data_IF_718879526432
#
_entry.id   IF_718879526432
#
_cell.length_a   1.000
_cell.length_b   1.000
_cell.length_c   1.000
_cell.angle_alpha   90.00
_cell.angle_beta   90.00
_cell.angle_gamma   90.00
#
_symmetry.space_group_name_H-M   'P 1'
#
loop_
_entity.id
_entity.type
_entity.pdbx_description
1 polymer ?
#
# COMPACT_ATOMS: atom_id res chain seq x y z
N UNK A 1 20.73 -22.87 11.83
CA UNK A 1 19.20 -22.80 11.74
C UNK A 1 19.15 -20.95 11.62
N UNK A 2 19.78 -19.81 11.66
CA UNK A 2 19.44 -18.75 10.34
C UNK A 2 19.05 -18.44 9.00
N UNK A 3 19.46 -19.50 8.33
CA UNK A 3 19.19 -19.35 6.77
C UNK A 3 17.59 -20.28 6.55
N UNK A 4 17.06 -20.89 7.47
CA UNK A 4 15.65 -21.48 7.62
C UNK A 4 14.43 -20.58 7.76
N UNK A 5 15.11 -19.65 9.03
CA UNK A 5 14.29 -18.70 9.66
C UNK A 5 13.94 -17.91 8.74
N UNK A 6 15.01 -17.51 8.16
CA UNK A 6 15.14 -16.37 7.36
C UNK A 6 14.13 -16.42 5.91
N UNK A 7 14.63 -18.13 5.31
CA UNK A 7 13.61 -18.14 4.01
C UNK A 7 12.01 -18.60 4.85
N UNK A 8 11.52 -18.83 5.89
CA UNK A 8 10.77 -18.52 6.89
C UNK A 8 9.66 -17.13 6.84
N UNK A 9 10.27 -16.39 7.12
CA UNK A 9 10.27 -14.87 7.52
C UNK A 9 9.41 -14.87 5.66
N UNK A 10 10.51 -14.88 4.97
CA UNK A 10 10.43 -14.41 3.38
C UNK A 10 8.87 -14.61 3.32
N UNK A 11 8.62 -16.70 3.52
CA UNK A 11 7.40 -17.48 3.06
C UNK A 11 6.44 -16.45 3.35
N UNK A 12 6.26 -16.20 5.04
CA UNK A 12 5.11 -15.34 5.72
C UNK A 12 4.56 -14.18 5.01
N UNK A 13 5.91 -13.10 4.70
CA UNK A 13 5.66 -12.13 3.86
C UNK A 13 4.89 -12.10 2.66
N UNK A 14 5.00 -13.24 2.04
CA UNK A 14 4.36 -13.38 0.36
C UNK A 14 2.99 -14.45 0.93
N UNK A 15 3.10 -14.86 2.17
CA UNK A 15 1.89 -14.95 2.79
C UNK A 15 1.19 -14.11 2.80
N UNK A 16 1.09 -13.13 3.56
CA UNK A 16 0.55 -12.04 3.90
C UNK A 16 0.04 -11.08 2.65
N UNK A 17 0.96 -10.99 1.67
CA UNK A 17 0.98 -10.24 0.38
C UNK A 17 -0.34 -10.76 -0.52
N UNK A 18 0.02 -12.20 -0.90
CA UNK A 18 -0.89 -12.74 -1.14
C UNK A 18 -2.91 -12.29 -0.15
N UNK A 19 -2.72 -12.53 0.56
CA UNK A 19 -4.04 -12.24 1.50
C UNK A 19 -4.71 -10.57 1.53
N UNK A 20 -3.47 -9.86 1.85
CA UNK A 20 -4.02 -8.51 1.30
C UNK A 20 -4.04 -8.33 -0.08
N UNK A 21 -3.33 -8.80 -0.88
CA UNK A 21 -4.22 -8.52 -2.35
C UNK A 21 -5.55 -9.05 -2.22
N UNK A 22 -5.91 -10.31 -1.75
CA UNK A 22 -7.21 -10.69 -2.13
C UNK A 22 -7.90 -9.98 -1.43
N UNK A 23 -7.82 -9.44 -0.15
CA UNK A 23 -8.72 -8.35 0.48
C UNK A 23 -9.25 -7.33 -0.38
N UNK A 24 -7.76 -6.63 -0.96
CA UNK A 24 -8.26 -5.06 -1.82
C UNK A 24 -9.22 -6.09 -2.70
N UNK A 25 -8.83 -6.79 -3.36
CA UNK A 25 -9.80 -7.28 -4.20
C UNK A 25 -10.63 -7.34 -4.14
N UNK A 26 -11.35 -8.03 -3.05
CA UNK A 26 -12.73 -8.28 -2.23
C UNK A 26 -12.80 -6.81 -2.29
N UNK A 27 -12.30 -5.27 -2.22
CA UNK A 27 -12.67 -4.63 -1.64
C UNK A 27 -13.46 -3.30 -3.04
N UNK A 28 -12.43 -3.90 -4.28
CA UNK A 28 -12.49 -3.28 -5.35
C UNK A 28 -13.47 -4.04 -6.27
N UNK A 29 -13.97 -5.46 -6.37
CA UNK A 29 -14.35 -5.95 -7.63
C UNK A 29 -13.88 -6.15 -8.76
N UNK A 30 -13.17 -7.44 -9.06
CA UNK A 30 -14.26 -8.47 -9.63
C UNK A 30 -14.16 -9.86 -9.10
N UNK A 31 -15.13 -10.51 -9.35
CA UNK A 31 -15.18 -12.27 -8.38
C UNK A 31 -14.25 -13.44 -8.88
N UNK A 32 -13.81 -13.39 -10.18
CA UNK A 32 -13.32 -14.12 -10.68
C UNK A 32 -12.01 -13.96 -10.32
N UNK A 33 -11.13 -13.19 -9.53
CA UNK A 33 -9.68 -13.70 -9.38
C UNK A 33 -9.15 -14.07 -8.03
N UNK A 34 -10.20 -14.05 -7.08
CA UNK A 34 -11.20 -14.32 -5.45
C UNK A 34 -10.39 -15.92 -5.96
N UNK A 35 -10.82 -16.80 -6.49
CA UNK A 35 -10.70 -18.06 -6.37
C UNK A 35 -9.11 -18.61 -6.94
N UNK A 36 -8.71 -17.71 -7.24
CA UNK A 36 -7.14 -17.94 -8.01
C UNK A 36 -6.60 -17.71 -6.83
N UNK A 37 -6.61 -16.16 -6.13
CA UNK A 37 -5.46 -16.02 -4.43
C UNK A 37 -5.95 -16.58 -3.35
N UNK A 38 -7.32 -17.30 -3.34
CA UNK A 38 -7.80 -18.50 -2.48
C UNK A 38 -7.38 -20.02 -2.78
N UNK A 39 -6.73 -19.99 -3.38
CA UNK A 39 -6.02 -21.24 -3.75
C UNK A 39 -4.57 -21.21 -3.59
N UNK A 40 -4.01 -20.26 -4.56
CA UNK A 40 -2.52 -19.51 -3.69
C UNK A 40 -2.33 -19.41 -2.24
N UNK A 41 -3.49 -19.08 -1.55
CA UNK A 41 -3.53 -18.80 -0.43
C UNK A 41 -3.05 -20.15 0.86
N UNK A 42 -3.84 -21.04 0.49
CA UNK A 42 -4.38 -22.53 0.72
C UNK A 42 -2.98 -23.20 0.50
N UNK A 43 -2.41 -23.24 -1.01
CA UNK A 43 -1.19 -24.11 -1.02
C UNK A 43 0.05 -23.78 -0.07
N UNK A 44 0.04 -22.37 -0.28
CA UNK A 44 1.20 -21.53 0.01
C UNK A 44 1.19 -21.53 2.37
N UNK A 45 0.38 -21.49 2.52
CA UNK A 45 -0.07 -21.82 4.06
C UNK A 45 -0.40 -23.54 4.28
N UNK A 46 -0.19 -24.18 2.98
CA UNK A 46 -0.02 -25.92 3.82
C UNK A 46 0.90 -26.21 3.70
N UNK A 47 1.87 -25.66 3.53
CA UNK A 47 3.44 -25.44 3.23
C UNK A 47 4.46 -25.24 4.94
N UNK A 48 3.00 -24.30 5.33
CA UNK A 48 3.53 -24.19 7.00
C UNK A 48 2.89 -25.46 8.20
N UNK A 49 3.52 -25.27 8.89
CA UNK A 49 3.24 -26.27 9.93
C UNK A 49 1.84 -25.89 10.90
N UNK A 50 1.60 -26.63 11.29
CA UNK A 50 -0.21 -26.65 11.69
C UNK A 50 -0.45 -25.53 12.91
N UNK A 51 0.86 -25.57 13.73
CA UNK A 51 0.70 -24.60 14.82
C UNK A 51 1.17 -22.97 14.27
N UNK A 52 2.17 -23.08 13.30
CA UNK A 52 2.51 -21.57 12.67
C UNK A 52 1.47 -21.00 11.92
N UNK A 53 0.64 -22.18 11.07
CA UNK A 53 -0.34 -21.59 10.35
C UNK A 53 -1.57 -21.12 11.06
N UNK A 54 -2.22 -21.51 11.61
CA UNK A 54 -3.06 -21.45 12.93
C UNK A 54 -2.50 -20.19 13.69
N UNK A 55 -1.34 -19.64 14.30
CA UNK A 55 -1.08 -18.77 14.49
C UNK A 55 -0.67 -17.36 13.68
N UNK A 56 -0.87 -17.55 12.84
CA UNK A 56 -0.37 -16.67 11.49
C UNK A 56 -1.65 -16.08 10.91
N UNK A 57 -2.67 -16.95 11.03
CA UNK A 57 -4.09 -16.71 10.05
C UNK A 57 -4.86 -15.90 11.41
N UNK A 58 -4.75 -16.56 12.89
CA UNK A 58 -5.03 -15.30 13.69
C UNK A 58 -5.01 -14.07 13.97
N UNK A 59 -3.76 -14.01 13.80
CA UNK A 59 -3.21 -12.68 13.54
C UNK A 59 -3.68 -11.78 12.53
N UNK A 60 -3.55 -12.41 11.05
CA UNK A 60 -4.38 -11.74 9.99
C UNK A 60 -5.66 -11.70 9.71
N UNK A 61 -6.64 -12.55 10.62
CA UNK A 61 -7.87 -12.30 10.95
C UNK A 61 -7.97 -10.95 11.83
N UNK A 62 -7.06 -10.45 12.88
CA UNK A 62 -7.47 -9.66 13.63
C UNK A 62 -6.61 -8.02 12.97
N UNK A 63 -5.50 -8.13 12.47
CA UNK A 63 -4.95 -7.21 11.50
C UNK A 63 -4.40 -7.80 10.18
N UNK A 64 -4.72 -6.80 8.84
CA UNK A 64 -4.49 -7.30 7.57
C UNK A 64 -2.70 -7.78 7.51
N UNK A 65 -2.17 -7.12 8.34
CA UNK A 65 -0.90 -7.56 8.57
C UNK A 65 -0.40 -7.85 9.69
N UNK A 66 -0.35 -9.58 9.79
CA UNK A 66 0.24 -10.32 10.61
C UNK A 66 2.13 -10.35 11.33
N UNK A 67 2.81 -9.76 10.16
CA UNK A 67 4.14 -9.28 10.41
C UNK A 67 4.11 -7.75 10.45
N UNK A 68 5.08 -7.34 11.00
CA UNK A 68 5.60 -6.18 11.08
C UNK A 68 7.13 -5.55 11.10
N UNK A 69 7.35 -4.76 10.39
CA UNK A 69 8.93 -4.71 10.19
C UNK A 69 9.13 -3.69 11.48
N UNK A 70 11.04 -3.87 11.92
CA UNK A 70 11.28 -3.27 12.76
C UNK A 70 11.95 -1.97 12.35
N UNK A 71 11.61 -0.60 12.42
CA UNK A 71 11.82 0.43 12.10
C UNK A 71 12.88 0.90 13.29
N UNK A 72 14.07 1.53 13.22
CA UNK A 72 14.86 1.77 14.42
C UNK A 72 14.79 0.76 15.56
N UNK A 73 14.10 1.65 16.78
CA UNK A 73 13.60 0.57 18.05
C UNK A 73 12.30 0.36 18.24
N UNK A 74 11.93 0.70 17.06
CA UNK A 74 9.59 0.58 17.57
C UNK A 74 9.22 -0.71 16.52
N UNK A 75 8.14 -1.32 16.78
CA UNK A 75 7.36 -2.12 16.28
C UNK A 75 6.91 -1.41 15.31
N UNK A 76 6.52 -1.12 13.28
CA UNK A 76 6.08 -0.50 12.82
C UNK A 76 4.65 -0.71 13.01
N UNK A 77 4.45 -1.74 13.49
CA UNK A 77 2.56 -2.17 13.51
C UNK A 77 1.90 -1.29 14.42
N UNK A 78 2.64 -0.97 15.63
CA UNK A 78 1.54 -0.62 16.80
C UNK A 78 2.64 0.95 17.22
N UNK A 79 3.80 0.88 17.12
CA UNK A 79 4.75 1.69 17.96
C UNK A 79 5.74 1.51 19.08
N UNK A 80 5.31 0.45 19.38
CA UNK A 80 5.57 0.03 21.06
C UNK A 80 7.54 -0.02 20.49
N UNK A 81 8.23 0.84 21.23
CA UNK A 81 9.52 0.49 21.91
C UNK A 81 9.87 -0.95 22.51
N UNK A 82 10.45 -1.41 21.30
CA UNK A 82 11.31 -2.75 21.75
C UNK A 82 12.92 -2.13 22.23
N UNK A 83 13.21 -2.98 22.90
CA UNK A 83 14.08 -3.25 23.63
C UNK A 83 15.47 -3.74 22.74
N UNK A 84 16.72 -2.64 23.08
CA UNK A 84 17.90 -3.16 22.02
C UNK A 84 18.45 -4.56 21.82
N UNK A 85 17.97 -5.20 22.97
CA UNK A 85 18.38 -6.62 22.89
C UNK A 85 17.39 -7.28 22.05
N UNK A 86 16.38 -7.26 22.26
CA UNK A 86 15.06 -7.85 20.94
C UNK A 86 15.39 -7.36 19.41
N UNK A 87 15.73 -6.24 19.14
CA UNK A 87 16.55 -5.24 17.77
C UNK A 87 17.48 -5.58 17.43
N UNK A 88 18.55 -5.95 17.83
CA UNK A 88 19.85 -6.75 18.24
C UNK A 88 19.60 -7.99 16.89
N UNK A 89 19.12 -8.72 18.54
CA UNK A 89 18.41 -10.26 18.34
C UNK A 89 17.82 -10.43 16.95
N UNK A 90 16.37 -9.48 16.88
CA UNK A 90 15.97 -9.45 15.40
C UNK A 90 16.97 -9.35 13.81
N UNK A 91 17.77 -8.41 14.06
CA UNK A 91 18.66 -7.98 13.08
C UNK A 91 19.98 -8.60 12.75
N UNK A 92 20.15 -9.48 13.99
CA UNK A 92 20.91 -10.58 13.53
C UNK A 92 20.55 -11.85 13.23
N UNK A 93 19.69 -12.13 12.65
CA UNK A 93 18.73 -13.40 12.25
C UNK A 93 18.93 -14.39 13.70
N UNK A 94 18.73 -14.30 14.65
CA UNK A 94 18.90 -15.28 15.42
C UNK A 94 17.73 -14.59 16.77
N UNK A 95 16.60 -15.12 16.49
CA UNK A 95 15.75 -15.70 17.28
C UNK A 95 14.65 -16.24 16.47
N UNK A 96 14.04 -17.58 17.27
CA UNK A 96 12.66 -17.79 16.93
C UNK A 96 11.75 -16.78 16.88
N UNK A 97 10.64 -17.06 15.84
CA UNK A 97 9.81 -15.98 15.49
C UNK A 97 9.59 -15.18 16.66
N UNK A 98 10.22 -13.61 16.69
CA UNK A 98 10.16 -12.67 18.12
C UNK A 98 8.80 -11.95 17.56
N UNK A 99 7.95 -11.88 18.64
CA UNK A 99 6.73 -10.97 18.52
C UNK A 99 6.70 -9.73 19.34
N UNK A 100 6.17 -8.91 18.55
CA UNK A 100 6.17 -7.31 19.33
C UNK A 100 5.13 -7.86 20.55
N UNK A 101 5.71 -7.30 22.03
CA UNK A 101 4.37 -7.60 23.39
C UNK A 101 3.57 -6.64 23.81
N UNK A 102 3.01 -6.00 22.37
CA UNK A 102 2.38 -5.49 22.98
C UNK A 102 0.71 -5.57 21.86
N UNK A 103 1.25 -5.34 20.67
CA UNK A 103 0.26 -5.96 19.74
C UNK A 103 0.46 -7.98 19.01
N UNK A 104 1.66 -8.31 19.68
CA UNK A 104 1.62 -10.04 19.10
C UNK A 104 1.92 -10.16 17.54
N UNK A 105 2.10 -9.28 16.56
CA UNK A 105 2.73 -9.26 15.51
C UNK A 105 3.93 -9.47 15.60
N UNK A 106 4.27 -10.88 14.43
CA UNK A 106 5.77 -10.90 14.12
C UNK A 106 6.99 -10.45 13.92
N UNK A 107 8.12 -10.00 14.39
CA UNK A 107 8.72 -8.80 13.79
C UNK A 107 9.86 -9.04 13.08
N UNK A 108 10.07 -8.64 12.06
CA UNK A 108 10.86 -9.03 11.55
C UNK A 108 11.88 -7.93 11.02
N UNK A 109 13.56 -8.22 10.30
CA UNK A 109 14.36 -6.73 10.17
C UNK A 109 13.61 -6.63 8.36
N UNK A 110 13.40 -5.48 7.63
CA UNK A 110 13.28 -5.69 6.30
C UNK A 110 14.38 -5.47 5.97
N UNK A 111 14.89 -6.28 5.00
CA UNK A 111 15.95 -6.15 3.78
C UNK A 111 16.39 -4.49 3.00
N UNK A 112 15.23 -4.03 2.99
CA UNK A 112 15.37 -2.02 2.93
C UNK A 112 14.20 -1.57 3.47
N UNK A 113 14.93 -0.69 4.55
CA UNK A 113 13.57 0.41 5.41
C UNK A 113 13.11 1.39 4.46
N UNK A 114 11.77 1.14 4.09
CA UNK A 114 11.35 2.50 3.28
C UNK A 114 10.66 3.17 4.53
N UNK A 115 11.62 4.22 4.48
CA UNK A 115 11.03 5.55 5.34
C UNK A 115 10.86 6.71 4.73
N UNK A 116 9.83 7.75 5.19
CA UNK A 116 10.03 9.11 5.01
C UNK A 116 10.50 9.97 5.93
N UNK A 117 10.78 11.49 5.57
CA UNK A 117 10.47 12.37 6.36
C UNK A 117 9.68 13.32 6.29
N UNK A 118 8.51 13.00 7.03
CA UNK A 118 7.50 14.24 6.77
C UNK A 118 7.65 15.44 7.77
N UNK A 119 7.53 16.14 7.35
CA UNK A 119 7.32 17.32 8.23
C UNK A 119 6.42 17.47 9.01
N UNK A 120 6.43 17.52 10.66
CA UNK A 120 5.51 17.65 11.37
C UNK A 120 4.87 18.68 11.79
N UNK A 121 3.26 18.01 11.33
CA UNK A 121 2.38 19.32 11.66
C UNK A 121 2.52 20.19 12.80
N UNK A 122 2.12 21.26 12.34
CA UNK A 122 3.02 22.78 13.32
C UNK A 122 1.42 23.04 14.31
N UNK A 123 1.41 23.38 15.40
CA UNK A 123 0.34 23.94 15.69
C UNK A 123 -0.51 24.94 15.39
N UNK A 124 -1.75 24.83 15.00
CA UNK A 124 -2.38 26.19 14.03
C UNK A 124 -2.73 25.66 12.70
N UNK A 125 -2.12 24.42 11.84
CA UNK A 125 -2.40 23.95 11.10
C UNK A 125 -3.48 23.55 10.41
N UNK A 126 -4.30 23.89 9.49
CA UNK A 126 -5.98 23.69 8.83
C UNK A 126 -5.83 22.45 9.21
N UNK A 127 -7.10 21.88 9.47
CA UNK A 127 -7.55 20.36 9.92
C UNK A 127 -8.16 19.91 8.92
N UNK A 128 -7.20 19.13 7.97
CA UNK A 128 -7.59 18.24 6.67
C UNK A 128 -8.87 17.50 6.88
N UNK A 129 -9.92 17.54 5.83
CA UNK A 129 -10.99 16.59 6.06
C UNK A 129 -11.34 15.98 4.69
N UNK A 130 -11.94 14.68 4.56
CA UNK A 130 -12.25 13.73 3.91
C UNK A 130 -11.09 13.62 3.15
N UNK A 131 -10.56 13.50 1.65
CA UNK A 131 -9.84 13.34 1.21
C UNK A 131 -8.10 13.47 1.08
N UNK A 132 -8.37 15.01 1.76
CA UNK A 132 -7.11 15.98 2.08
C UNK A 132 -6.65 15.89 3.07
N UNK A 133 -7.28 14.11 3.70
CA UNK A 133 -6.44 14.01 4.76
C UNK A 133 -5.02 12.79 4.24
N UNK A 134 -5.54 12.52 2.72
CA UNK A 134 -4.06 11.83 2.54
C UNK A 134 -3.46 12.47 1.13
N UNK A 135 -4.05 13.23 0.88
CA UNK A 135 -3.25 13.99 -0.60
C UNK A 135 -2.87 15.33 -0.40
N UNK A 136 -2.83 15.85 -1.20
CA UNK A 136 -2.47 17.77 -1.99
C UNK A 136 -2.46 17.57 -3.03
N UNK A 137 -2.66 19.37 -3.51
CA UNK A 137 -2.69 19.79 -5.20
C UNK A 137 -1.62 19.66 -5.85
N UNK A 138 -0.06 19.07 -5.32
CA UNK A 138 1.16 18.64 -5.83
C UNK A 138 1.38 17.36 -6.19
N UNK A 139 0.24 16.76 -5.77
CA UNK A 139 0.27 15.10 -6.23
C UNK A 139 -0.48 14.84 -7.61
N UNK A 140 -1.04 15.77 -7.92
CA UNK A 140 -1.77 15.36 -8.76
C UNK A 140 -1.13 15.81 -10.18
N UNK A 141 -0.75 14.74 -10.95
CA UNK A 141 -0.26 14.51 -12.27
C UNK A 141 -1.49 14.02 -13.22
N UNK A 142 -2.05 15.76 -13.81
CA UNK A 142 -2.67 15.49 -14.69
C UNK A 142 -2.84 15.08 -15.92
N UNK A 143 -1.42 14.72 -16.41
CA UNK A 143 -1.23 14.01 -17.59
C UNK A 143 0.23 13.83 -17.52
N UNK A 144 -0.17 12.08 -16.71
CA UNK A 144 1.25 11.54 -17.12
C UNK A 144 1.90 10.98 -18.73
N UNK A 145 2.91 11.29 -18.06
CA UNK A 145 4.09 11.17 -19.83
C UNK A 145 3.97 9.38 -20.18
N UNK A 146 4.55 8.65 -18.48
CA UNK A 146 4.50 7.35 -19.00
C UNK A 146 3.87 6.30 -20.16
N UNK A 147 4.42 5.65 -20.20
CA UNK A 147 3.22 4.37 -21.31
C UNK A 147 3.35 3.01 -21.05
N UNK A 148 4.23 2.78 -19.70
CA UNK A 148 4.48 1.78 -19.61
C UNK A 148 3.61 1.62 -18.35
N UNK A 149 3.75 0.06 -17.63
CA UNK A 149 3.51 0.31 -15.97
C UNK A 149 4.92 1.02 -15.18
N UNK A 150 5.97 0.10 -15.53
CA UNK A 150 7.43 0.74 -14.80
C UNK A 150 7.34 2.24 -14.82
N UNK A 151 6.91 2.85 -16.04
CA UNK A 151 7.33 4.26 -16.23
C UNK A 151 6.14 4.91 -15.18
N UNK A 152 4.95 4.78 -15.38
CA UNK A 152 3.49 5.13 -14.67
C UNK A 152 3.89 5.58 -13.16
N UNK A 153 4.37 3.99 -12.80
CA UNK A 153 4.98 4.20 -11.58
C UNK A 153 5.97 4.89 -10.96
N UNK A 154 6.79 4.59 -11.92
CA UNK A 154 8.15 5.78 -11.91
C UNK A 154 7.98 7.27 -11.43
N UNK A 155 6.68 7.58 -12.39
CA UNK A 155 6.33 9.11 -12.57
C UNK A 155 6.00 9.94 -11.39
N UNK A 156 4.92 8.69 -10.66
CA UNK A 156 4.22 9.11 -9.34
C UNK A 156 4.83 9.05 -8.40
N UNK A 157 5.83 8.19 -8.44
CA UNK A 157 7.15 7.98 -7.27
C UNK A 157 7.77 8.95 -6.98
N UNK A 158 8.79 9.19 -8.46
CA UNK A 158 9.52 10.54 -8.54
C UNK A 158 8.47 12.05 -7.88
N UNK A 159 7.54 12.20 -8.62
CA UNK A 159 6.65 13.25 -7.39
C UNK A 159 6.21 13.22 -6.18
N UNK A 160 6.15 11.80 -5.44
CA UNK A 160 6.06 12.14 -4.08
C UNK A 160 7.68 12.00 -3.58
N UNK A 161 8.65 12.04 -4.21
CA UNK A 161 9.97 12.62 -3.94
C UNK A 161 10.24 13.98 -3.88
N UNK A 162 10.07 14.59 -5.19
CA UNK A 162 10.13 16.00 -5.13
C UNK A 162 9.56 16.55 -4.20
N UNK A 163 8.40 16.28 -3.70
CA UNK A 163 7.34 16.74 -2.64
C UNK A 163 7.83 16.13 -1.53
N UNK A 164 8.88 15.86 -0.84
CA UNK A 164 8.77 15.74 0.01
C UNK A 164 8.04 14.79 1.02
N UNK A 165 7.66 13.83 0.13
CA UNK A 165 6.42 12.88 0.98
C UNK A 165 6.68 11.24 1.26
N UNK A 166 8.20 10.85 0.28
CA UNK A 166 9.08 10.20 0.51
C UNK A 166 10.35 10.59 0.37
N UNK A 167 11.39 9.31 0.90
CA UNK A 167 13.09 9.81 0.92
C UNK A 167 13.88 9.14 -0.41
N UNK A 168 12.91 7.55 -1.03
CA UNK A 168 14.13 7.27 -1.67
C UNK A 168 12.99 6.59 -2.55
N UNK A 169 12.59 6.90 -3.80
CA UNK A 169 11.69 6.70 -5.18
C UNK A 169 12.39 5.17 -5.83
N UNK A 170 13.46 4.76 -5.48
CA UNK A 170 13.98 3.88 -6.36
C UNK A 170 13.44 2.95 -5.54
N UNK A 171 13.58 2.86 -4.31
CA UNK A 171 13.60 1.40 -3.36
C UNK A 171 11.56 1.00 -3.41
N UNK A 172 11.14 2.33 -3.44
CA UNK A 172 9.69 2.64 -3.51
C UNK A 172 9.20 2.03 -4.92
N UNK A 173 10.12 2.18 -5.93
CA UNK A 173 9.65 2.09 -7.21
C UNK A 173 9.74 0.27 -7.98
N UNK A 174 10.87 -0.23 -6.91
CA UNK A 174 10.98 -1.73 -6.69
C UNK A 174 9.93 -2.36 -5.89
N UNK A 175 9.94 -2.02 -5.29
CA UNK A 175 8.61 -2.18 -3.83
C UNK A 175 7.38 -2.43 -4.59
N UNK A 176 7.03 -1.07 -5.69
CA UNK A 176 5.65 -1.32 -6.39
C UNK A 176 5.41 -1.98 -7.39
N UNK A 177 7.03 -2.27 -8.21
CA UNK A 177 6.78 -3.72 -8.59
C UNK A 177 6.65 -4.92 -8.77
N UNK A 178 7.44 -4.96 -7.47
CA UNK A 178 7.30 -6.46 -6.76
C UNK A 178 5.60 -6.85 -6.72
N UNK A 179 5.11 -5.49 -5.89
CA UNK A 179 3.77 -5.77 -5.49
C UNK A 179 2.96 -6.08 -6.60
N UNK A 180 2.59 -5.12 -7.65
CA UNK A 180 1.40 -5.10 -9.17
C UNK A 180 2.53 -6.94 -9.57
N UNK A 181 3.23 -7.41 -9.48
CA UNK A 181 3.72 -8.35 -10.18
C UNK A 181 3.22 -9.52 -9.72
N UNK A 182 2.35 -9.35 -8.61
CA UNK A 182 1.88 -10.69 -7.84
C UNK A 182 0.70 -10.60 -8.74
N UNK A 183 -0.14 -9.23 -8.61
CA UNK A 183 -1.65 -8.97 -9.14
C UNK A 183 -1.62 -8.20 -9.28
N UNK A 184 -2.19 -7.34 -10.51
CA UNK A 184 -1.82 -6.40 -10.93
C UNK A 184 -3.01 -5.65 -10.62
N UNK A 185 -2.96 -4.41 -10.25
CA UNK A 185 -4.21 -3.56 -9.49
C UNK A 185 -4.86 -2.71 -10.31
N UNK A 186 -4.73 -2.82 -11.24
CA UNK A 186 -6.15 -2.54 -12.08
C UNK A 186 -7.45 -3.02 -11.89
N UNK A 187 -8.50 -1.56 -11.59
CA UNK A 187 -9.73 -2.52 -11.61
C UNK A 187 -10.67 -1.69 -12.56
N UNK A 188 -11.94 -2.30 -12.55
CA UNK A 188 -12.98 -1.42 -14.09
C UNK A 188 -13.15 -0.14 -13.95
N UNK A 189 -13.81 0.23 -14.51
CA UNK A 189 -13.55 1.79 -15.28
C UNK A 189 -12.25 2.49 -15.60
N UNK A 190 -11.05 1.73 -16.20
CA UNK A 190 -10.16 2.06 -16.55
C UNK A 190 -9.37 2.97 -14.98
N UNK A 191 -9.60 2.29 -13.88
CA UNK A 191 -8.30 2.66 -12.45
C UNK A 191 -7.55 1.74 -12.27
N UNK A 192 -6.29 2.15 -11.48
CA UNK A 192 -5.79 1.22 -11.02
C UNK A 192 -5.39 1.86 -9.38
N UNK A 193 -5.15 0.96 -9.02
CA UNK A 193 -4.51 1.53 -7.25
C UNK A 193 -3.16 0.97 -7.19
N UNK A 194 -2.32 1.03 -7.82
CA UNK A 194 -1.14 0.83 -7.27
C UNK A 194 -0.49 1.33 -5.71
N UNK A 195 0.27 0.55 -5.24
CA UNK A 195 0.36 0.54 -3.38
C UNK A 195 1.92 0.11 -2.97
N UNK A 196 2.28 0.48 -1.93
CA UNK A 196 3.33 0.25 -1.69
C UNK A 196 3.04 0.32 0.39
N UNK A 197 3.31 -1.01 0.99
CA UNK A 197 2.87 -0.81 2.61
C UNK A 197 4.42 -1.23 3.21
N UNK A 198 4.50 -0.64 4.58
CA UNK A 198 5.08 -0.44 5.53
C UNK A 198 6.35 0.48 5.07
N UNK A 199 5.89 1.78 4.38
CA UNK A 199 6.47 3.23 4.14
C UNK A 199 6.27 3.85 5.89
N UNK A 200 7.34 3.83 6.31
CA UNK A 200 7.33 4.37 7.72
C UNK A 200 7.86 5.48 7.95
N UNK A 201 7.29 6.47 8.99
CA UNK A 201 7.68 8.07 9.30
C UNK A 201 6.88 9.21 9.17
N UNK A 202 5.41 8.41 8.47
CA UNK A 202 3.68 9.27 8.58
C UNK A 202 3.19 8.83 7.81
N UNK A 203 1.82 9.37 7.52
CA UNK A 203 0.89 9.28 7.31
C UNK A 203 0.45 8.38 6.32
N UNK A 204 -0.94 7.90 5.65
CA UNK A 204 -1.25 6.91 4.29
C UNK A 204 -1.30 8.98 3.35
N UNK A 205 -0.54 8.42 2.50
CA UNK A 205 -0.26 9.51 0.94
C UNK A 205 -0.60 8.82 0.05
N UNK A 206 -1.18 9.76 -0.84
CA UNK A 206 -2.44 9.05 -2.32
C UNK A 206 -1.68 10.12 -3.18
N UNK A 207 -1.24 9.72 -4.76
CA UNK A 207 -0.86 10.58 -5.83
C UNK A 207 -1.91 9.71 -6.69
N UNK A 208 -2.59 11.09 -7.73
CA UNK A 208 -3.43 10.80 -8.60
C UNK A 208 -2.82 11.37 -9.86
N UNK A 209 -2.43 10.17 -10.76
CA UNK A 209 -1.94 10.43 -11.76
C UNK A 209 -3.51 10.48 -13.12
N UNK A 210 -3.08 10.79 -14.45
CA UNK A 210 -3.98 10.94 -15.62
C UNK A 210 -3.48 10.39 -16.85
N UNK A 211 -3.46 9.41 -17.25
CA UNK A 211 -3.01 8.83 -18.94
C UNK A 211 -4.03 9.07 -19.34
N UNK A 212 -3.76 10.04 -20.25
CA UNK A 212 -5.25 10.34 -21.59
C UNK A 212 -5.23 9.48 -22.40
N UNK A 213 -4.05 8.68 -22.95
CA UNK A 213 -3.98 7.36 -23.84
C UNK A 213 -4.24 6.47 -23.32
N UNK A 214 -4.17 6.22 -22.20
CA UNK A 214 -4.27 5.10 -21.27
C UNK A 214 -3.02 4.03 -21.48
N UNK A 215 -3.00 3.08 -20.66
CA UNK A 215 -1.82 2.23 -20.48
C UNK A 215 -2.43 0.92 -20.23
N UNK A 216 -1.42 -0.23 -20.57
CA UNK A 216 -1.92 -1.72 -20.57
C UNK A 216 -0.92 -1.39 -19.39
N UNK A 217 -1.83 -2.22 -18.40
CA UNK A 217 -1.40 -2.40 -16.71
C UNK A 217 -2.43 -3.79 -16.03
N UNK A 218 -2.49 -4.92 -16.93
CA UNK A 218 -3.19 -6.09 -16.36
C UNK A 218 -4.69 -6.19 -16.30
N UNK A 219 -5.08 -4.62 -16.25
CA UNK A 219 -6.38 -4.98 -16.35
C UNK A 219 -7.66 -5.38 -17.83
N UNK A 220 -8.63 -4.98 -17.90
CA UNK A 220 -9.57 -5.65 -18.71
C UNK A 220 -9.84 -4.64 -19.96
N UNK A 221 -9.25 -3.44 -19.82
CA UNK A 221 -9.22 -2.20 -20.32
C UNK A 221 -8.28 -1.13 -20.29
N UNK A 222 -7.70 -0.70 -21.12
CA UNK A 222 -6.34 0.37 -20.39
C UNK A 222 -6.86 1.43 -19.31
N UNK A 223 -5.92 1.48 -18.63
CA UNK A 223 -6.01 2.00 -17.56
C UNK A 223 -5.92 3.58 -17.45
N UNK A 224 -6.32 4.52 -17.42
CA UNK A 224 -6.46 6.14 -17.46
C UNK A 224 -6.06 6.39 -15.99
N UNK A 225 -6.41 6.44 -15.14
CA UNK A 225 -6.86 7.26 -13.65
C UNK A 225 -6.41 5.99 -12.30
N UNK A 226 -4.96 6.80 -11.85
CA UNK A 226 -3.88 6.04 -10.83
C UNK A 226 -4.35 6.66 -9.66
N UNK A 227 -4.51 5.72 -8.86
CA UNK A 227 -4.21 6.31 -7.32
C UNK A 227 -3.60 5.76 -6.72
N UNK A 228 -2.57 6.14 -6.41
CA UNK A 228 -0.76 6.03 -6.24
C UNK A 228 -0.42 6.16 -4.41
N UNK A 229 -0.82 5.25 -3.96
CA UNK A 229 -1.18 4.80 -2.52
C UNK A 229 0.26 4.52 -1.76
N UNK A 230 1.09 5.15 -0.93
CA UNK A 230 2.25 4.66 -0.03
C UNK A 230 1.50 4.58 1.75
N UNK A 231 1.83 3.67 2.08
CA UNK A 231 0.77 3.47 3.24
C UNK A 231 2.36 2.62 4.42
N UNK A 232 1.98 3.24 5.81
CA UNK A 232 2.84 3.04 6.97
C UNK A 232 1.82 1.41 7.14
N UNK A 233 2.39 0.69 7.88
CA UNK A 233 1.67 -0.69 8.26
C UNK A 233 0.41 -0.39 9.37
N UNK A 234 1.20 0.59 10.20
CA UNK A 234 0.29 1.27 11.20
C UNK A 234 -1.50 1.44 10.41
N UNK A 235 -1.11 1.83 9.30
CA UNK A 235 -2.73 2.93 8.69
C UNK A 235 -2.83 1.06 7.34
N UNK A 236 -2.39 0.11 7.90
CA UNK A 236 -2.94 -0.97 6.60
C UNK A 236 -4.41 -1.36 6.90
N UNK A 237 -4.93 -0.80 8.09
CA UNK A 237 -6.60 -1.22 7.57
C UNK A 237 -7.31 0.14 7.51
N UNK A 238 -6.89 1.39 7.45
CA UNK A 238 -7.69 2.34 6.76
C UNK A 238 -7.42 2.68 5.14
N UNK A 239 -6.34 2.18 4.48
CA UNK A 239 -6.28 2.48 3.12
C UNK A 239 -7.38 1.74 2.46
N UNK A 240 -7.96 0.09 3.39
CA UNK A 240 -8.94 -0.45 2.27
C UNK A 240 -10.17 0.74 1.95
N UNK A 241 -10.52 0.83 3.12
CA UNK A 241 -11.20 1.98 3.55
C UNK A 241 -11.98 3.04 1.91
N UNK A 242 -10.46 3.67 2.28
CA UNK A 242 -9.92 4.42 1.16
C UNK A 242 -10.12 4.20 -0.08
N UNK A 243 -9.67 3.14 -0.38
CA UNK A 243 -9.54 2.47 -1.73
C UNK A 243 -10.97 1.71 -2.09
N UNK A 244 -12.09 1.38 -1.08
CA UNK A 244 -13.58 1.13 -1.25
C UNK A 244 -14.32 2.42 -1.61
N UNK A 245 -14.35 3.65 -0.64
CA UNK A 245 -14.22 4.71 -0.98
C UNK A 245 -14.19 5.02 -2.76
N UNK A 246 -12.77 5.43 -2.69
CA UNK A 246 -12.40 5.98 -4.07
C UNK A 246 -13.16 5.25 -5.22
N UNK A 247 -12.91 3.83 -4.81
CA UNK A 247 -13.84 2.78 -6.18
C UNK A 247 -15.33 3.12 -6.58
N UNK A 248 -16.06 3.78 -5.11
CA UNK A 248 -17.33 3.71 -5.49
C UNK A 248 -17.68 5.12 -5.52
N UNK A 249 -17.10 6.01 -5.39
CA UNK A 249 -16.77 7.60 -5.76
C UNK A 249 -16.91 7.51 -7.03
N UNK A 250 -15.81 6.73 -7.88
CA UNK A 250 -15.21 7.25 -9.32
C UNK A 250 -16.37 5.45 -10.16
N UNK A 251 -17.57 5.00 -9.32
CA UNK A 251 -17.93 3.72 -10.21
C UNK A 251 -18.93 4.23 -11.59
N UNK A 252 -19.27 4.86 -11.70
CA UNK A 252 -19.61 5.63 -12.93
C UNK A 252 -18.62 6.37 -13.74
N UNK A 253 -18.84 6.04 -15.43
CA UNK A 253 -18.25 7.13 -16.65
C UNK A 253 -18.60 8.32 -16.24
N UNK A 254 -19.64 8.59 -16.16
CA UNK A 254 -19.90 10.18 -15.15
C UNK A 254 -19.33 10.64 -14.03
N UNK A 255 -18.61 9.72 -13.07
CA UNK A 255 -18.22 10.11 -11.97
C UNK A 255 -16.99 10.80 -12.36
N UNK A 256 -16.75 9.50 -13.37
CA UNK A 256 -14.87 9.81 -13.66
C UNK A 256 -14.52 10.80 -14.79
N UNK A 257 -15.55 11.34 -15.34
CA UNK A 257 -15.45 12.61 -16.02
C UNK A 257 -14.61 13.61 -15.77
N UNK A 258 -14.36 14.68 -15.17
CA UNK A 258 -13.84 15.47 -14.54
C UNK A 258 -12.32 14.87 -14.19
N UNK A 259 -11.97 13.50 -14.00
CA UNK A 259 -10.87 13.48 -13.32
C UNK A 259 -10.25 13.15 -14.85
N UNK A 260 -10.82 12.67 -15.72
CA UNK A 260 -9.97 12.60 -17.16
C UNK A 260 -9.88 13.77 -18.21
N UNK A 261 -11.03 14.79 -17.59
CA UNK A 261 -11.08 16.25 -18.69
C UNK A 261 -10.31 17.16 -17.93
N UNK A 262 -9.83 17.18 -16.51
CA UNK A 262 -9.04 18.23 -15.75
C UNK A 262 -7.80 18.56 -16.96
N UNK A 263 -7.57 19.84 -16.97
CA UNK A 263 -6.23 20.28 -18.28
C UNK A 263 -5.16 21.02 -17.07
N UNK A 264 -5.29 21.30 -15.64
CA UNK A 264 -4.20 21.30 -14.42
C UNK A 264 -4.09 20.77 -13.94
N UNK A 265 -3.25 20.56 -12.95
CA UNK A 265 -3.10 20.24 -11.52
C UNK A 265 -4.63 20.24 -10.72
N UNK A 266 -4.70 21.63 -10.45
CA UNK A 266 -5.47 22.50 -10.12
C UNK A 266 -6.95 21.86 -10.21
N UNK A 267 -7.35 21.44 -11.10
CA UNK A 267 -8.37 21.11 -12.16
C UNK A 267 -8.98 19.52 -11.25
N UNK A 268 -8.05 18.90 -11.78
CA UNK A 268 -8.09 17.63 -10.97
C UNK A 268 -7.79 17.29 -9.36
N UNK A 269 -7.18 18.19 -8.92
CA UNK A 269 -7.20 18.09 -7.37
C UNK A 269 -8.95 18.75 -7.02
N UNK A 270 -9.25 19.15 -7.79
CA UNK A 270 -10.79 20.27 -7.55
C UNK A 270 -11.93 19.06 -7.73
N UNK A 271 -11.59 18.26 -9.15
CA UNK A 271 -12.75 17.55 -9.43
C UNK A 271 -12.51 15.69 -8.28
N UNK A 272 -11.18 15.35 -7.76
CA UNK A 272 -11.48 14.21 -7.01
C UNK A 272 -11.51 15.04 -5.49
N UNK A 273 -11.82 16.37 -4.80
CA UNK A 273 -12.33 16.69 -3.97
C UNK A 273 -13.68 16.20 -3.63
N UNK A 274 -14.48 16.80 -5.36
CA UNK A 274 -15.96 16.80 -5.15
C UNK A 274 -16.14 15.44 -5.29
N UNK A 275 -15.79 14.69 -6.56
CA UNK A 275 -15.76 13.22 -6.86
C UNK A 275 -16.51 12.65 -5.27
N UNK A 276 -15.02 12.62 -3.91
CA UNK A 276 -15.05 11.84 -2.99
C UNK A 276 -15.63 13.05 -1.93
N UNK A 277 -16.12 13.79 -1.89
CA UNK A 277 -17.18 14.71 -0.64
C UNK A 277 -18.19 13.61 0.18
N UNK A 278 -18.20 12.70 -0.31
CA UNK A 278 -19.91 11.71 0.27
C UNK A 278 -19.37 10.57 0.21
N UNK A 279 -17.68 9.91 -0.45
CA UNK A 279 -17.94 8.64 0.31
C UNK A 279 -16.34 8.14 1.10
N UNK A 280 -15.49 9.11 1.15
CA UNK A 280 -14.08 9.60 1.97
C UNK A 280 -14.70 10.66 3.11
N UNK A 281 -14.51 10.33 4.38
CA UNK A 281 -14.77 11.16 5.32
C UNK A 281 -13.89 11.38 5.95
#
# INVERSE_FOLDING_TARGET
>A
MVRKEHHLIKHLIQLQDLIAARAQQQASHPKQKLLELDKNIKTMGDELSPELRSNFMRLVQKNIEALAPVTGENCSGCGFALTKTMVNNINGGAVEMSRCPNCTRILYAPDVPLTRNTPRRRWGDPVKRGIERFTAPELMLHKLKGSTDEEVLMELCENMQNEGYVEDCADLHEAAMRRESIISTAVGGAMAFPHIRGVEGGGLTLSVGISKKGIDFGGSTKTKIFFYMVIPTAASAFYLKLLAGLTQSFSTAAAREPLLKAKSQEDLWEALIKGTRKMVK
#
